data_IF_796747796623
#
_entry.id   IF_796747796623
#
_cell.length_a   1.000
_cell.length_b   1.000
_cell.length_c   1.000
_cell.angle_alpha   90.00
_cell.angle_beta   90.00
_cell.angle_gamma   90.00
#
_symmetry.space_group_name_H-M   'P 1'
#
loop_
_entity.id
_entity.type
_entity.pdbx_description
1 polymer ?
#
# COMPACT_ATOMS: atom_id res chain seq x y z
N UNK A 1 28.02 -16.52 -3.06
CA UNK A 1 28.04 -15.89 -3.96
C UNK A 1 28.61 -14.41 -3.64
N UNK A 2 29.43 -13.74 -4.46
CA UNK A 2 30.28 -12.52 -4.15
C UNK A 2 29.63 -11.54 -3.88
N UNK A 3 29.60 -10.29 -3.14
CA UNK A 3 29.27 -9.13 -3.22
C UNK A 3 29.63 -8.46 -4.86
N UNK A 4 30.61 -8.77 -5.07
CA UNK A 4 31.42 -8.53 -6.48
C UNK A 4 30.56 -8.86 -7.62
N UNK A 5 30.09 -10.18 -7.33
CA UNK A 5 29.12 -10.69 -8.77
C UNK A 5 27.82 -9.93 -8.74
N UNK A 6 27.64 -9.74 -7.80
CA UNK A 6 26.00 -8.27 -7.57
C UNK A 6 26.53 -7.15 -7.68
N UNK A 7 27.34 -6.39 -7.91
CA UNK A 7 27.91 -5.30 -8.11
C UNK A 7 28.11 -5.14 -9.67
N UNK A 8 28.84 -6.27 -10.05
CA UNK A 8 29.09 -6.70 -11.81
C UNK A 8 27.58 -6.46 -12.53
N UNK A 9 26.97 -7.19 -11.96
CA UNK A 9 25.14 -7.58 -12.60
C UNK A 9 24.50 -6.28 -11.90
N UNK A 10 24.92 -5.18 -10.89
CA UNK A 10 24.09 -4.27 -11.10
C UNK A 10 24.72 -3.22 -12.03
N UNK A 11 26.11 -3.13 -11.45
CA UNK A 11 26.53 -2.13 -12.77
C UNK A 11 26.22 -2.49 -14.44
N UNK A 12 25.86 -3.39 -14.87
CA UNK A 12 25.81 -3.84 -16.10
C UNK A 12 24.16 -3.36 -16.42
N UNK A 13 23.42 -3.56 -15.37
CA UNK A 13 22.09 -3.21 -15.33
C UNK A 13 21.87 -1.50 -15.74
N UNK A 14 22.70 -0.79 -14.60
CA UNK A 14 22.87 0.79 -14.77
C UNK A 14 23.18 1.21 -15.87
N UNK A 15 24.45 0.71 -16.71
CA UNK A 15 24.76 0.91 -17.55
C UNK A 15 23.78 0.46 -18.95
N UNK A 16 23.24 -0.33 -18.87
CA UNK A 16 22.08 -0.65 -20.13
C UNK A 16 20.74 0.23 -20.00
N UNK A 17 20.49 0.66 -18.39
CA UNK A 17 19.42 1.53 -18.35
C UNK A 17 19.44 2.77 -18.51
N UNK A 18 20.86 3.16 -19.12
CA UNK A 18 21.67 4.82 -19.53
C UNK A 18 21.32 4.41 -21.23
N UNK A 19 22.14 3.72 -21.67
CA UNK A 19 22.05 3.60 -22.86
C UNK A 19 20.76 3.41 -24.30
N UNK A 20 19.12 3.00 -23.59
CA UNK A 20 18.55 2.56 -24.68
C UNK A 20 16.81 3.06 -24.25
N UNK A 21 16.00 2.79 -24.59
CA UNK A 21 14.47 3.31 -24.26
C UNK A 21 14.51 1.89 -23.32
N UNK A 22 14.06 2.22 -22.24
CA UNK A 22 13.97 1.66 -20.76
C UNK A 22 12.92 0.56 -21.12
N UNK A 23 12.03 0.95 -21.93
CA UNK A 23 11.00 -0.18 -21.56
C UNK A 23 11.50 -1.59 -22.29
N UNK A 24 12.42 -1.37 -23.35
CA UNK A 24 12.85 -3.00 -23.82
C UNK A 24 13.89 -3.70 -23.15
N UNK A 25 14.23 -2.96 -22.45
CA UNK A 25 15.36 -3.25 -21.03
C UNK A 25 14.60 -4.24 -20.14
N UNK A 26 13.14 -3.68 -19.52
CA UNK A 26 12.38 -4.26 -18.39
C UNK A 26 12.12 -6.09 -18.88
N UNK A 27 11.82 -6.08 -20.31
CA UNK A 27 11.92 -7.37 -21.15
C UNK A 27 13.41 -8.15 -20.89
N UNK A 28 14.76 -7.43 -20.92
CA UNK A 28 15.35 -8.02 -20.87
C UNK A 28 15.68 -8.94 -19.60
N UNK A 29 16.61 -10.15 -19.77
CA UNK A 29 17.12 -11.01 -18.58
C UNK A 29 18.29 -10.14 -17.46
N UNK A 30 18.46 -9.10 -17.85
CA UNK A 30 19.25 -8.74 -16.86
C UNK A 30 18.55 -8.24 -14.91
N UNK A 31 17.19 -7.57 -15.36
CA UNK A 31 16.97 -7.32 -14.10
C UNK A 31 16.21 -8.81 -13.85
N UNK A 32 15.61 -9.54 -14.58
CA UNK A 32 15.36 -10.86 -13.84
C UNK A 32 16.75 -11.63 -13.08
N UNK A 33 17.86 -11.15 -14.17
CA UNK A 33 19.62 -12.03 -13.77
C UNK A 33 19.75 -11.16 -12.09
N UNK A 34 19.50 -10.02 -11.86
CA UNK A 34 19.79 -9.00 -10.74
C UNK A 34 19.03 -9.50 -9.51
N UNK A 35 17.44 -10.01 -10.05
CA UNK A 35 16.76 -10.68 -9.13
C UNK A 35 16.92 -12.45 -8.40
N UNK A 36 17.65 -13.12 -9.58
CA UNK A 36 17.64 -14.12 -9.38
C UNK A 36 19.23 -14.45 -8.58
N UNK A 37 20.15 -13.30 -8.91
CA UNK A 37 21.29 -13.07 -8.22
C UNK A 37 20.97 -12.87 -6.83
N UNK A 38 20.26 -12.50 -6.46
CA UNK A 38 20.26 -11.80 -5.11
C UNK A 38 19.50 -12.53 -4.24
N UNK A 39 18.36 -13.60 -4.76
CA UNK A 39 17.26 -15.15 -4.59
C UNK A 39 18.74 -15.70 -4.06
N UNK A 40 19.70 -16.12 -4.54
CA UNK A 40 20.94 -17.43 -4.51
C UNK A 40 21.66 -16.71 -3.23
N UNK A 41 22.00 -15.57 -2.85
CA UNK A 41 22.93 -14.91 -1.92
C UNK A 41 22.25 -15.18 -0.33
N UNK A 42 22.69 -15.97 0.25
CA UNK A 42 22.35 -15.90 1.57
C UNK A 42 22.50 -14.80 2.39
N UNK A 43 21.79 -14.08 2.65
CA UNK A 43 21.89 -12.58 3.41
C UNK A 43 22.47 -12.47 4.63
N UNK A 44 22.78 -13.45 5.70
CA UNK A 44 22.91 -13.40 6.99
C UNK A 44 24.19 -12.53 7.27
N UNK A 45 24.60 -11.89 6.80
CA UNK A 45 25.64 -11.22 7.45
C UNK A 45 26.37 -9.57 6.86
N UNK A 46 25.60 -9.32 5.36
CA UNK A 46 26.22 -8.44 4.74
C UNK A 46 25.36 -7.67 3.96
N UNK A 47 24.17 -6.99 4.48
CA UNK A 47 23.11 -6.34 4.08
C UNK A 47 23.26 -5.09 3.40
N UNK A 48 24.26 -4.59 4.39
CA UNK A 48 24.77 -2.96 4.33
C UNK A 48 25.51 -3.26 2.77
N UNK A 49 26.21 -4.13 2.66
CA UNK A 49 27.19 -4.20 1.35
C UNK A 49 26.34 -4.51 0.38
N UNK A 50 25.36 -5.44 0.80
CA UNK A 50 24.07 -5.23 -0.71
C UNK A 50 23.72 -4.66 -0.90
N UNK A 51 23.12 -3.42 0.05
CA UNK A 51 22.50 -2.00 -0.22
C UNK A 51 23.51 -1.13 -1.04
N UNK A 52 24.77 -1.05 -1.15
CA UNK A 52 25.68 -0.15 -1.58
C UNK A 52 25.99 -0.83 -2.87
N UNK A 53 25.91 -1.96 -3.18
CA UNK A 53 25.95 -2.31 -4.43
C UNK A 53 24.81 -2.19 -5.04
N UNK A 54 23.20 -2.12 -4.36
CA UNK A 54 21.99 -1.84 -5.28
C UNK A 54 21.92 -0.44 -5.55
N UNK A 55 22.19 0.53 -4.50
CA UNK A 55 22.07 1.84 -4.34
C UNK A 55 22.13 2.40 -5.86
N UNK A 56 23.76 2.19 -6.70
CA UNK A 56 23.34 2.80 -7.42
C UNK A 56 21.98 3.12 -8.75
N UNK A 57 21.12 1.88 -8.59
CA UNK A 57 20.28 1.57 -9.29
C UNK A 57 18.48 2.31 -8.85
N UNK A 58 18.67 2.69 -7.72
CA UNK A 58 17.82 3.47 -7.53
C UNK A 58 17.26 4.67 -8.27
N UNK A 59 18.74 5.26 -8.67
CA UNK A 59 18.00 6.67 -9.81
C UNK A 59 17.77 6.38 -11.05
N UNK A 60 18.41 5.05 -11.55
CA UNK A 60 17.68 4.40 -13.10
C UNK A 60 16.39 4.07 -12.63
N UNK A 61 15.91 3.70 -11.95
CA UNK A 61 14.65 2.93 -11.86
C UNK A 61 13.59 4.25 -11.74
N UNK A 62 14.05 4.97 -11.00
CA UNK A 62 13.19 6.04 -10.59
C UNK A 62 12.48 7.17 -11.73
N UNK A 63 13.57 7.13 -12.54
CA UNK A 63 13.77 8.27 -13.62
C UNK A 63 13.45 7.45 -14.51
N UNK A 64 13.65 6.25 -15.27
CA UNK A 64 13.31 5.74 -16.37
C UNK A 64 12.02 4.12 -16.44
N UNK A 65 12.54 3.53 -14.91
CA UNK A 65 11.45 2.51 -15.57
C UNK A 65 10.21 3.02 -14.72
N UNK A 66 10.50 3.41 -13.49
CA UNK A 66 8.94 3.75 -12.64
C UNK A 66 8.19 4.51 -13.37
N UNK A 67 8.51 5.83 -14.07
CA UNK A 67 7.24 6.71 -15.50
C UNK A 67 7.29 5.88 -16.56
N UNK A 68 7.63 4.39 -16.68
CA UNK A 68 7.50 3.92 -18.03
C UNK A 68 6.35 3.80 -18.26
N UNK A 69 5.99 3.51 -19.70
CA UNK A 69 4.34 3.83 -19.80
C UNK A 69 4.20 2.27 -20.14
N UNK A 70 4.99 1.06 -19.67
CA UNK A 70 4.57 0.06 -20.22
C UNK A 70 4.26 -0.93 -19.13
N UNK A 71 3.07 -1.48 -18.78
CA UNK A 71 2.82 -2.52 -17.63
C UNK A 71 3.30 -3.33 -17.49
N UNK A 72 3.70 -4.11 -18.02
CA UNK A 72 5.01 -5.30 -17.88
C UNK A 72 6.22 -4.83 -17.18
N UNK A 73 6.45 -3.80 -17.29
CA UNK A 73 7.98 -2.92 -16.95
C UNK A 73 7.55 -2.76 -15.78
N UNK A 74 6.44 -1.80 -15.24
CA UNK A 74 6.38 -1.01 -13.45
C UNK A 74 6.08 -2.48 -12.88
N UNK A 75 5.21 -3.38 -13.48
CA UNK A 75 4.71 -4.62 -12.54
C UNK A 75 6.30 -5.42 -12.29
N UNK A 76 6.98 -5.45 -13.31
CA UNK A 76 8.11 -6.40 -13.13
C UNK A 76 9.31 -5.42 -11.85
N UNK A 77 9.41 -4.09 -12.33
CA UNK A 77 10.23 -3.39 -11.17
C UNK A 77 9.54 -3.45 -9.90
N UNK A 78 8.14 -3.44 -9.22
CA UNK A 78 7.36 -3.21 -8.12
C UNK A 78 7.56 -4.52 -7.66
N UNK A 79 7.83 -5.84 -8.32
CA UNK A 79 8.27 -7.46 -8.01
C UNK A 79 9.42 -7.60 -7.40
N UNK A 80 10.53 -6.73 -8.66
CA UNK A 80 11.69 -6.40 -8.02
C UNK A 80 12.04 -5.72 -6.15
N UNK A 81 11.24 -4.79 -6.61
CA UNK A 81 11.46 -3.82 -5.09
C UNK A 81 11.04 -4.88 -4.01
N UNK A 82 9.33 -4.70 -4.06
CA UNK A 82 8.85 -6.51 -3.05
C UNK A 82 10.26 -7.49 -2.64
N UNK A 83 10.90 -7.90 -3.80
CA UNK A 83 11.81 -8.73 -3.69
C UNK A 83 12.94 -8.21 -2.53
N UNK A 84 13.58 -7.39 -2.97
CA UNK A 84 14.44 -6.20 -2.14
C UNK A 84 14.23 -6.36 -0.73
N UNK A 85 13.15 -5.67 -1.32
CA UNK A 85 12.29 -4.59 0.85
C UNK A 85 12.14 -5.84 1.76
N UNK A 86 11.73 -7.36 0.93
CA UNK A 86 11.67 -8.51 1.66
C UNK A 86 13.00 -9.15 2.24
N UNK A 87 13.95 -9.20 1.72
CA UNK A 87 14.65 -9.38 1.76
C UNK A 87 16.05 -8.71 3.33
N UNK A 88 16.10 -7.52 2.50
CA UNK A 88 16.74 -6.56 3.14
C UNK A 88 16.21 -5.18 4.37
N UNK A 89 14.65 -5.54 4.47
CA UNK A 89 14.23 -4.86 5.89
C UNK A 89 14.66 -3.70 5.74
N UNK A 90 14.82 -3.15 7.12
CA UNK A 90 15.13 -1.98 7.15
C UNK A 90 16.41 -1.29 6.38
N UNK A 91 17.61 -2.18 6.31
CA UNK A 91 18.53 -1.56 5.43
C UNK A 91 18.79 -1.14 3.83
N UNK A 92 17.37 -1.26 3.13
CA UNK A 92 16.53 -0.77 2.13
C UNK A 92 16.65 0.56 2.09
N UNK A 93 16.24 0.80 3.37
CA UNK A 93 15.91 2.92 3.34
C UNK A 93 16.65 3.61 2.34
N UNK A 94 17.66 3.85 2.57
CA UNK A 94 18.60 4.75 1.46
C UNK A 94 17.90 4.57 0.07
N UNK A 95 17.83 3.05 -0.16
CA UNK A 95 17.22 2.76 -1.77
C UNK A 95 15.56 3.35 -1.79
N UNK A 96 14.79 3.00 -0.69
CA UNK A 96 13.48 3.36 -0.80
C UNK A 96 13.19 5.31 -0.81
N UNK A 97 13.95 5.19 0.21
CA UNK A 97 14.02 7.53 0.17
C UNK A 97 13.79 7.33 -1.37
N UNK A 98 15.00 7.17 -2.46
CA UNK A 98 15.04 7.74 -3.60
C UNK A 98 13.90 7.04 -4.14
N UNK A 99 13.27 6.03 -4.17
CA UNK A 99 12.08 5.70 -5.30
C UNK A 99 10.43 5.76 -4.70
N UNK A 100 10.80 5.92 -3.68
CA UNK A 100 8.98 5.82 -3.25
C UNK A 100 8.24 6.93 -4.00
N UNK A 101 8.84 8.50 -3.95
CA UNK A 101 7.69 9.09 -4.66
C UNK A 101 7.67 9.31 -5.71
N UNK A 102 8.65 8.34 -6.47
CA UNK A 102 8.47 7.94 -8.20
C UNK A 102 7.53 7.32 -8.19
N UNK A 103 7.39 5.97 -7.30
CA UNK A 103 6.25 5.07 -7.25
C UNK A 103 5.00 5.57 -7.11
N UNK A 104 4.63 6.83 -6.10
CA UNK A 104 3.59 7.01 -5.92
C UNK A 104 3.04 8.00 -7.03
N UNK A 105 4.21 8.59 -7.82
CA UNK A 105 3.88 9.37 -9.16
C UNK A 105 3.42 8.57 -10.45
N UNK A 106 4.19 7.14 -10.15
CA UNK A 106 3.75 6.39 -11.33
C UNK A 106 2.61 5.54 -11.65
N UNK A 107 1.83 5.63 -10.12
CA UNK A 107 0.39 5.19 -9.77
C UNK A 107 -0.27 6.33 -10.93
N UNK A 108 -0.09 7.30 -10.54
CA UNK A 108 -0.58 8.42 -10.86
C UNK A 108 -0.71 8.60 -12.33
N UNK A 109 0.19 8.69 -12.91
CA UNK A 109 0.56 9.08 -14.11
C UNK A 109 -0.43 7.57 -14.91
N UNK A 110 -0.73 6.83 -14.58
CA UNK A 110 -1.01 5.53 -15.21
C UNK A 110 -2.81 5.54 -14.67
N UNK A 111 -3.34 6.45 -13.87
CA UNK A 111 -5.04 6.48 -14.02
C UNK A 111 -5.04 7.73 -14.73
N UNK A 112 -4.47 8.85 -14.97
CA UNK A 112 -4.97 9.88 -15.41
C UNK A 112 -4.88 8.97 -17.21
N UNK A 113 -3.68 8.83 -17.88
CA UNK A 113 -4.18 8.28 -18.90
C UNK A 113 -4.98 6.90 -19.69
N UNK A 114 -5.05 6.13 -18.56
CA UNK A 114 -6.54 5.47 -18.49
C UNK A 114 -7.56 5.80 -18.85
N UNK A 115 -7.60 7.19 -18.36
CA UNK A 115 -9.04 7.78 -18.58
C UNK A 115 -9.06 8.52 -20.08
N UNK A 116 -8.29 8.88 -20.46
CA UNK A 116 -7.86 9.87 -21.65
C UNK A 116 -8.12 8.62 -22.72
N UNK A 117 -7.27 7.45 -22.90
CA UNK A 117 -7.54 6.64 -23.78
C UNK A 117 -9.19 5.67 -23.78
N UNK A 118 -9.99 5.90 -22.72
CA UNK A 118 -10.91 5.15 -22.15
C UNK A 118 -11.73 6.08 -23.32
N UNK A 119 -11.57 7.28 -23.58
CA UNK A 119 -12.86 8.46 -24.39
C UNK A 119 -12.57 7.95 -25.61
N UNK A 120 -11.24 7.23 -26.36
CA UNK A 120 -10.47 6.69 -27.30
C UNK A 120 -11.39 5.74 -27.88
N UNK A 121 -11.80 4.75 -27.13
CA UNK A 121 -11.62 3.05 -27.65
C UNK A 121 -12.90 2.41 -27.16
N UNK A 122 -13.35 1.69 -28.04
CA UNK A 122 -14.52 1.44 -27.41
C UNK A 122 -14.57 -0.72 -26.91
N UNK A 123 -13.37 -0.74 -26.22
CA UNK A 123 -13.58 -2.05 -25.50
C UNK A 123 -13.35 -1.69 -24.15
N UNK A 124 -14.25 -1.23 -22.93
CA UNK A 124 -13.61 -0.72 -22.09
C UNK A 124 -13.65 -1.35 -21.32
N UNK A 125 -13.72 -2.50 -20.96
CA UNK A 125 -13.41 -3.60 -20.17
C UNK A 125 -12.48 -4.56 -19.87
N UNK A 126 -11.15 -4.79 -20.65
CA UNK A 126 -9.85 -4.76 -20.96
C UNK A 126 -9.01 -3.79 -20.21
N UNK A 127 -8.94 -2.55 -20.63
CA UNK A 127 -8.47 -1.60 -19.81
C UNK A 127 -8.55 -1.56 -18.57
N UNK A 128 -10.06 -2.01 -17.97
CA UNK A 128 -10.10 -1.69 -16.39
C UNK A 128 -9.36 -2.51 -15.53
N UNK A 129 -8.90 -4.23 -16.74
CA UNK A 129 -8.27 -4.67 -15.70
C UNK A 129 -7.13 -4.64 -15.69
N UNK A 130 -6.50 -4.31 -16.97
CA UNK A 130 -5.04 -3.92 -16.66
C UNK A 130 -4.82 -2.59 -15.81
N UNK A 131 -5.58 -1.77 -15.59
CA UNK A 131 -5.39 -0.42 -14.92
C UNK A 131 -5.02 -0.84 -13.25
N UNK A 132 -6.19 -2.28 -12.64
CA UNK A 132 -5.93 -2.42 -11.71
C UNK A 132 -5.20 -3.35 -11.25
N UNK A 133 -4.59 -4.56 -11.92
CA UNK A 133 -3.60 -5.02 -11.60
C UNK A 133 -2.60 -4.79 -11.73
N UNK A 134 -2.24 -3.37 -12.49
CA UNK A 134 -0.90 -2.02 -12.11
C UNK A 134 -1.12 -1.44 -11.06
N UNK A 135 -2.26 -0.76 -10.71
CA UNK A 135 -2.77 -0.18 -9.15
C UNK A 135 -2.20 -0.97 -8.71
N UNK A 136 -2.84 -2.08 -8.22
CA UNK A 136 -2.43 -3.33 -6.79
C UNK A 136 -1.01 -3.51 -7.00
N UNK A 137 -0.27 -3.75 -8.08
CA UNK A 137 0.80 -3.86 -8.25
C UNK A 137 2.03 -2.96 -7.19
N UNK A 138 1.76 -1.62 -8.03
CA UNK A 138 2.08 -0.18 -7.05
C UNK A 138 1.86 -0.51 -5.13
N UNK A 139 0.50 -0.64 -5.15
CA UNK A 139 -0.10 -0.69 -4.01
C UNK A 139 0.78 -1.74 -2.90
N UNK A 140 0.65 -2.80 -3.46
CA UNK A 140 1.61 -4.19 -3.16
C UNK A 140 2.67 -3.22 -2.58
N UNK A 141 3.34 -3.25 -3.75
CA UNK A 141 5.16 -2.62 -3.69
C UNK A 141 5.23 -1.64 -2.40
N UNK A 142 4.09 -0.53 -2.02
CA UNK A 142 4.44 0.43 -0.98
C UNK A 142 3.85 0.21 0.35
N UNK A 143 2.90 -1.07 -0.17
CA UNK A 143 2.48 -1.72 1.45
C UNK A 143 3.94 -2.38 1.81
N UNK A 144 4.47 -2.97 1.07
CA UNK A 144 5.81 -3.71 1.66
C UNK A 144 7.21 -2.50 2.02
N UNK A 145 7.14 -1.64 1.43
CA UNK A 145 8.28 -0.52 1.74
C UNK A 145 8.30 -0.21 2.69
N UNK A 146 6.29 0.30 2.98
CA UNK A 146 6.10 0.88 4.39
C UNK A 146 5.75 0.33 5.62
N UNK A 147 6.07 -1.02 5.52
CA UNK A 147 5.62 -2.37 6.54
C UNK A 147 7.28 -2.74 7.34
N UNK A 148 8.09 -2.52 6.24
CA UNK A 148 9.65 -3.12 6.28
C UNK A 148 10.89 -2.16 6.37
N UNK A 149 10.89 -1.11 5.55
CA UNK A 149 12.31 -0.86 5.16
C UNK A 149 12.11 0.99 6.09
N UNK A 150 11.31 1.62 6.81
CA UNK A 150 11.54 2.52 7.75
C UNK A 150 12.16 3.34 7.11
N UNK A 151 11.53 3.65 5.98
CA UNK A 151 12.05 4.82 5.30
C UNK A 151 11.65 6.48 5.77
N UNK A 152 12.40 7.29 5.70
CA UNK A 152 12.02 9.17 6.00
C UNK A 152 10.40 9.07 5.16
N UNK A 153 9.69 9.21 6.22
CA UNK A 153 8.65 10.07 5.76
C UNK A 153 7.94 11.35 4.97
N UNK A 154 8.86 11.91 5.20
CA UNK A 154 9.11 13.48 5.29
C UNK A 154 8.45 13.78 3.47
N UNK A 155 8.85 12.68 2.87
CA UNK A 155 8.69 13.12 0.82
C UNK A 155 7.22 12.69 0.84
N UNK A 156 6.69 11.59 1.79
CA UNK A 156 5.52 10.92 1.62
C UNK A 156 4.53 11.78 2.04
N UNK A 157 4.61 12.89 3.59
CA UNK A 157 3.95 13.74 3.63
C UNK A 157 3.71 14.83 2.90
N UNK A 158 4.91 15.25 2.43
CA UNK A 158 4.96 16.64 1.64
C UNK A 158 4.20 16.27 0.21
N UNK A 159 4.66 15.11 -0.44
CA UNK A 159 3.54 14.69 -1.42
C UNK A 159 1.74 14.69 -1.39
N UNK A 160 1.77 14.31 -0.46
CA UNK A 160 0.06 14.89 0.24
C UNK A 160 -0.17 16.18 -0.74
N UNK A 161 0.18 17.08 0.38
CA UNK A 161 -0.26 18.60 -0.02
C UNK A 161 0.28 18.79 -1.33
N UNK A 162 1.44 18.32 -2.36
CA UNK A 162 1.50 18.48 -3.58
C UNK A 162 0.28 17.95 -4.40
N UNK A 163 -0.25 16.99 -4.12
CA UNK A 163 -1.12 15.92 -5.20
C UNK A 163 -2.32 16.40 -4.74
N UNK A 164 -2.98 17.21 -5.75
CA UNK A 164 -4.68 17.32 -6.24
C UNK A 164 -4.97 15.96 -6.68
N UNK A 165 -5.05 14.82 -6.74
CA UNK A 165 -5.48 13.70 -7.20
C UNK A 165 -5.91 12.84 -5.47
N UNK A 166 -7.19 12.77 -5.83
CA UNK A 166 -7.85 11.78 -4.56
C UNK A 166 -7.04 10.49 -4.38
N UNK A 167 -7.56 10.08 -5.79
CA UNK A 167 -7.00 8.71 -5.88
C UNK A 167 -5.47 8.34 -4.83
N UNK A 168 -4.28 9.07 -5.15
CA UNK A 168 -3.00 9.43 -4.74
C UNK A 168 -2.78 9.45 -3.18
N UNK A 169 -3.84 10.68 -3.19
CA UNK A 169 -4.09 11.21 -1.51
C UNK A 169 -4.61 9.80 -0.75
N UNK A 170 -5.61 9.48 -1.58
CA UNK A 170 -6.18 8.24 -0.67
C UNK A 170 -4.57 6.78 -0.22
N UNK A 171 -3.81 7.07 -1.37
CA UNK A 171 -2.87 5.79 -1.50
C UNK A 171 -1.95 6.45 -0.37
N UNK A 172 -1.37 7.61 -0.73
CA UNK A 172 -0.45 8.13 0.81
C UNK A 172 -1.01 7.85 2.35
N UNK A 173 -2.46 8.21 2.49
CA UNK A 173 -3.01 7.84 3.42
C UNK A 173 -2.96 6.64 4.23
N UNK A 174 -3.43 5.28 2.97
CA UNK A 174 -3.05 3.82 3.02
C UNK A 174 -1.75 3.89 3.84
N UNK A 175 -0.37 4.21 2.98
CA UNK A 175 0.32 4.34 3.40
C UNK A 175 0.60 4.49 5.07
N UNK A 176 0.47 5.60 4.63
CA UNK A 176 0.79 6.44 6.54
C UNK A 176 0.28 5.24 7.76
N UNK A 177 -1.25 4.92 7.39
CA UNK A 177 -2.29 3.55 8.22
C UNK A 177 -1.09 2.55 8.74
N UNK A 178 -0.65 1.88 7.73
CA UNK A 178 0.52 0.61 7.22
C UNK A 178 1.66 1.08 8.18
N UNK A 179 1.99 2.37 8.23
CA UNK A 179 3.76 2.96 8.84
C UNK A 179 2.85 3.28 10.17
N UNK A 180 1.81 3.37 10.74
CA UNK A 180 1.42 3.76 11.76
C UNK A 180 0.93 2.37 12.35
N UNK A 181 0.52 1.47 12.14
CA UNK A 181 0.71 -0.20 12.58
C UNK A 181 1.68 -0.65 12.39
N UNK A 182 2.56 -0.60 11.83
CA UNK A 182 4.18 -1.57 11.84
C UNK A 182 5.32 -0.70 12.39
N UNK A 183 5.42 0.18 12.73
CA UNK A 183 6.56 1.09 12.70
C UNK A 183 6.44 1.04 14.84
N UNK A 184 7.65 1.44 15.26
CA UNK A 184 7.59 1.40 16.86
C UNK A 184 7.21 2.98 17.16
N UNK A 185 6.23 3.99 18.18
CA UNK A 185 6.10 5.26 18.61
C UNK A 185 7.78 6.20 18.04
N UNK A 186 8.53 5.15 18.72
CA UNK A 186 9.96 5.88 19.24
C UNK A 186 10.56 6.20 17.36
N UNK A 187 10.43 5.51 16.45
CA UNK A 187 10.40 5.66 15.13
C UNK A 187 9.22 6.61 14.49
N UNK A 188 8.65 6.81 14.98
CA UNK A 188 7.32 8.11 14.51
C UNK A 188 7.21 8.92 14.99
N UNK A 189 8.25 9.21 16.01
CA UNK A 189 8.30 10.17 17.05
C UNK A 189 8.60 11.88 16.61
N UNK A 190 9.64 11.86 16.06
CA UNK A 190 9.71 12.76 14.51
C UNK A 190 9.02 13.73 13.65
N UNK A 191 8.24 12.94 13.14
CA UNK A 191 7.02 12.81 12.20
C UNK A 191 5.59 12.80 12.86
N UNK A 192 5.47 13.42 14.69
CA UNK A 192 4.21 13.32 15.16
C UNK A 192 3.51 14.32 14.63
N UNK A 193 4.14 15.75 14.33
CA UNK A 193 3.31 16.96 14.07
C UNK A 193 2.69 16.83 12.60
N UNK A 194 4.04 16.54 11.89
CA UNK A 194 3.42 16.13 10.41
C UNK A 194 2.52 14.96 10.34
N UNK A 195 2.20 13.98 10.54
CA UNK A 195 0.84 13.28 10.82
C UNK A 195 -0.17 13.83 11.16
N UNK A 196 -0.17 14.33 12.60
CA UNK A 196 -0.84 14.61 13.00
C UNK A 196 -1.89 15.96 11.92
N UNK A 197 -0.76 16.95 11.14
CA UNK A 197 -1.33 17.95 10.74
C UNK A 197 -1.80 17.30 9.46
N UNK A 198 -1.19 16.16 8.57
CA UNK A 198 -2.08 15.94 7.38
C UNK A 198 -3.63 14.74 7.79
N UNK A 199 -3.27 14.25 9.14
CA UNK A 199 -4.63 13.52 9.33
C UNK A 199 -5.45 14.62 9.02
N UNK A 200 -5.23 16.10 10.34
CA UNK A 200 -5.90 17.05 10.61
C UNK A 200 -6.91 17.68 9.13
N UNK A 201 -6.02 17.86 8.08
CA UNK A 201 -6.79 18.63 6.82
C UNK A 201 -7.39 16.89 6.15
N UNK A 202 -6.71 15.70 5.93
CA UNK A 202 -7.81 14.76 5.57
C UNK A 202 -8.93 14.66 6.22
N UNK A 203 -9.33 14.22 7.12
CA UNK A 203 -10.20 14.26 7.71
C UNK A 203 -11.90 15.47 7.49
N UNK A 204 -10.91 16.62 7.48
CA UNK A 204 -11.79 17.63 6.72
C UNK A 204 -11.83 18.09 5.23
N UNK A 205 -11.02 17.06 4.61
CA UNK A 205 -11.46 16.96 3.19
C UNK A 205 -12.78 17.34 2.68
N UNK A 206 -12.84 17.88 1.76
CA UNK A 206 -14.13 17.64 0.66
C UNK A 206 -14.68 16.61 -0.11
N UNK A 207 -13.63 15.74 -0.43
CA UNK A 207 -13.90 14.22 -0.59
C UNK A 207 -14.31 13.41 0.08
N UNK A 208 -15.05 12.67 0.16
CA UNK A 208 -15.76 11.49 1.02
C UNK A 208 -14.30 10.34 0.98
N UNK A 209 -13.96 9.67 0.10
CA UNK A 209 -12.84 9.03 -0.06
C UNK A 209 -11.48 8.83 1.18
N UNK A 210 -11.10 10.22 0.76
CA UNK A 210 -10.32 11.11 1.23
C UNK A 210 -10.57 11.19 2.90
N UNK A 211 -11.73 11.57 3.30
CA UNK A 211 -12.17 11.07 4.75
C UNK A 211 -11.85 9.82 5.51
N UNK A 212 -12.69 8.74 4.36
CA UNK A 212 -12.82 8.04 4.66
C UNK A 212 -12.01 7.29 4.87
N UNK A 213 -10.71 7.15 4.04
CA UNK A 213 -9.58 6.74 4.40
C UNK A 213 -8.53 6.93 5.00
N UNK A 214 -8.47 8.68 5.47
CA UNK A 214 -8.11 9.37 6.68
C UNK A 214 -8.63 8.70 7.82
N UNK A 215 -9.85 8.08 8.71
CA UNK A 215 -10.14 7.38 9.63
C UNK A 215 -9.63 6.13 10.07
N UNK A 216 -8.85 5.37 9.24
CA UNK A 216 -8.31 4.26 9.77
C UNK A 216 -6.76 4.71 10.16
N UNK A 217 -6.06 5.72 9.20
CA UNK A 217 -5.20 5.99 8.96
C UNK A 217 -5.33 6.77 11.14
N UNK A 218 -6.34 7.57 11.24
CA UNK A 218 -6.41 8.10 12.60
C UNK A 218 -6.56 7.13 13.60
N UNK A 219 -7.70 6.06 13.17
CA UNK A 219 -7.56 5.17 14.35
C UNK A 219 -6.18 4.68 15.40
N UNK A 220 -5.19 4.55 13.95
CA UNK A 220 -4.38 3.79 14.33
C UNK A 220 -2.97 5.12 14.63
N UNK A 221 -3.19 6.46 14.63
CA UNK A 221 -2.62 7.39 15.11
C UNK A 221 -2.86 7.55 16.11
N UNK A 222 -4.18 7.53 16.66
CA UNK A 222 -4.36 8.04 17.93
C UNK A 222 -4.15 6.58 19.40
N UNK A 223 -4.19 5.49 18.69
CA UNK A 223 -3.45 4.00 19.46
C UNK A 223 -2.24 4.52 19.51
N UNK A 224 -0.99 4.93 18.68
CA UNK A 224 0.02 4.88 19.07
C UNK A 224 0.36 6.14 20.05
N UNK A 225 0.06 7.44 19.99
CA UNK A 225 -0.72 8.57 20.45
C UNK A 225 -1.70 8.73 21.69
N UNK A 226 -2.16 7.79 22.72
CA UNK A 226 -3.09 7.82 23.55
C UNK A 226 -2.58 8.58 24.61
N UNK A 227 -1.95 9.28 25.06
CA UNK A 227 -1.19 10.01 25.71
C UNK A 227 -1.56 11.59 25.83
N UNK A 228 -1.66 11.85 24.21
CA UNK A 228 -1.94 13.19 23.52
C UNK A 228 -3.96 13.55 23.07
N UNK A 229 -5.22 12.41 23.82
CA UNK A 229 -5.94 11.85 23.35
C UNK A 229 -6.45 13.18 23.48
N UNK A 230 -6.33 14.36 24.18
CA UNK A 230 -6.90 15.94 24.99
C UNK A 230 -6.40 16.79 23.37
N UNK A 231 -5.45 16.71 22.74
CA UNK A 231 -5.24 17.20 21.61
C UNK A 231 -6.30 16.79 20.39
N UNK A 232 -5.87 15.25 20.09
CA UNK A 232 -6.49 14.55 19.49
C UNK A 232 -7.96 14.64 19.44
N UNK A 233 -8.61 15.16 19.98
CA UNK A 233 -10.23 14.31 20.37
C UNK A 233 -10.27 15.79 19.53
N UNK A 234 -9.82 17.18 19.31
CA UNK A 234 -10.29 18.46 18.26
C UNK A 234 -10.10 17.98 17.11
N UNK A 235 -9.62 16.56 16.39
CA UNK A 235 -8.97 16.71 15.22
C UNK A 235 -10.84 16.43 14.58
N UNK A 236 -11.21 15.29 14.69
CA UNK A 236 -12.79 14.66 13.91
C UNK A 236 -13.62 16.08 14.53
N UNK A 237 -13.80 16.55 13.21
CA UNK A 237 -15.59 17.24 13.83
C UNK A 237 -16.08 16.70 14.46
N UNK A 238 -17.41 16.98 15.25
CA UNK A 238 -18.46 16.43 16.38
C UNK A 238 -19.26 15.74 15.41
N UNK A 239 -19.29 15.87 14.04
CA UNK A 239 -20.33 14.94 13.41
C UNK A 239 -19.65 14.10 13.22
N UNK A 240 -18.44 14.44 12.38
CA UNK A 240 -17.54 12.85 12.53
C UNK A 240 -17.33 12.10 13.50
N UNK A 241 -17.07 12.38 14.59
CA UNK A 241 -16.99 11.59 15.82
C UNK A 241 -18.31 10.62 15.98
N UNK A 242 -19.20 11.30 15.69
CA UNK A 242 -20.83 10.03 15.56
C UNK A 242 -20.33 9.19 14.74
N UNK A 243 -19.86 9.51 13.43
CA UNK A 243 -19.62 8.27 11.94
C UNK A 243 -18.27 7.43 12.78
N UNK A 244 -17.67 8.17 13.22
CA UNK A 244 -16.59 7.20 13.70
C UNK A 244 -16.77 5.95 15.13
N UNK A 245 -17.57 6.64 15.77
CA UNK A 245 -18.53 5.83 16.97
C UNK A 245 -19.02 4.18 15.68
N UNK A 246 -19.72 5.07 15.27
CA UNK A 246 -20.81 3.99 14.27
C UNK A 246 -19.99 3.18 13.80
N UNK A 247 -18.54 3.25 13.15
CA UNK A 247 -17.85 2.29 12.39
C UNK A 247 -17.26 1.21 13.63
N UNK A 248 -16.86 1.99 14.63
CA UNK A 248 -15.90 0.87 15.45
C UNK A 248 -17.24 0.02 16.28
N UNK A 249 -18.37 0.41 16.22
CA UNK A 249 -19.72 -0.77 16.72
C UNK A 249 -19.73 -1.59 15.96
N UNK A 250 -19.94 -1.17 14.47
CA UNK A 250 -20.14 -2.22 13.66
C UNK A 250 -18.85 -3.36 13.71
N UNK A 251 -17.41 -3.13 13.47
CA UNK A 251 -16.28 -3.89 13.55
C UNK A 251 -16.18 -5.03 14.44
N UNK A 252 -16.78 -4.84 15.58
CA UNK A 252 -16.64 -5.79 17.06
C UNK A 252 -17.67 -6.74 16.53
N UNK A 253 -18.96 -6.54 15.86
CA UNK A 253 -19.75 -7.28 15.65
C UNK A 253 -19.18 -8.25 14.84
N UNK A 254 -18.55 -8.27 13.56
CA UNK A 254 -17.80 -9.00 12.64
C UNK A 254 -16.82 -9.96 12.84
N UNK A 255 -15.86 -9.54 13.58
CA UNK A 255 -14.75 -10.54 14.29
C UNK A 255 -15.12 -11.26 14.89
N UNK A 256 -16.60 -11.80 14.82
CA UNK A 256 -17.23 -13.41 16.13
C UNK A 256 -17.16 -13.96 14.84
N UNK A 257 -17.21 -13.88 13.54
CA UNK A 257 -17.02 -14.87 12.42
C UNK A 257 -16.27 -14.90 11.25
N UNK A 258 -15.38 -16.16 11.59
CA UNK A 258 -14.25 -15.98 10.32
C UNK A 258 -14.05 -15.62 9.02
N UNK A 259 -12.96 -15.52 8.35
CA UNK A 259 -13.04 -14.46 7.01
C UNK A 259 -13.46 -15.23 5.87
N UNK A 260 -14.42 -14.47 5.23
CA UNK A 260 -15.16 -14.37 3.79
C UNK A 260 -14.61 -13.09 3.56
N UNK A 261 -13.81 -13.41 2.58
CA UNK A 261 -13.41 -12.25 1.38
C UNK A 261 -14.84 -12.31 0.08
N UNK A 262 -15.52 -11.02 0.32
CA UNK A 262 -16.69 -10.29 0.60
C UNK A 262 -17.31 -8.89 0.36
N UNK A 263 -16.17 -8.38 0.86
CA UNK A 263 -16.57 -6.53 1.64
C UNK A 263 -16.37 -5.52 -0.11
N UNK A 264 -16.39 -5.72 -1.22
CA UNK A 264 -16.26 -4.82 -1.97
C UNK A 264 -17.41 -4.54 -3.05
N UNK A 265 -18.52 -5.09 -2.53
CA UNK A 265 -19.60 -5.01 -3.87
C UNK A 265 -20.81 -4.08 -2.84
N UNK A 266 -20.58 -3.61 -1.88
CA UNK A 266 -21.40 -2.56 -0.95
C UNK A 266 -21.73 -0.93 -1.27
N UNK A 267 -20.81 -0.52 -1.33
CA UNK A 267 -20.01 1.05 -1.70
C UNK A 267 -20.41 1.58 -3.11
N UNK A 268 -21.53 1.29 -3.99
CA UNK A 268 -21.90 1.48 -5.09
C UNK A 268 -23.08 2.41 -5.34
N UNK A 269 -23.92 2.49 -4.47
CA UNK A 269 -25.55 3.22 -4.20
C UNK A 269 -25.61 3.99 -3.29
N UNK A 270 -24.75 4.97 -2.72
CA UNK A 270 -24.28 5.98 -2.11
C UNK A 270 -24.05 7.03 -3.25
N UNK A 271 -24.00 7.43 -4.37
CA UNK A 271 -23.58 8.35 -4.71
C UNK A 271 -24.17 9.22 -5.39
N UNK A 272 -25.37 9.95 -4.76
CA UNK A 272 -26.81 10.86 -5.00
C UNK A 272 -26.11 12.20 -4.67
N UNK A 273 -26.25 13.04 -5.98
CA UNK A 273 -25.42 14.51 -6.00
C UNK A 273 -25.84 15.20 -4.76
N UNK A 274 -25.41 15.64 -3.66
CA UNK A 274 -25.34 16.37 -2.93
C UNK A 274 -25.00 17.93 -3.41
N UNK A 275 -25.99 18.10 -4.95
CA UNK A 275 -25.59 19.44 -5.76
C UNK A 275 -26.11 20.43 -4.53
N UNK A 276 -25.22 21.81 -4.33
CA UNK A 276 -25.70 22.54 -3.62
C UNK A 276 -26.93 23.68 -3.53
N UNK A 277 -27.62 23.87 -2.27
CA UNK A 277 -28.79 24.33 -2.32
C UNK A 277 -28.85 25.15 -0.92
N UNK A 278 -28.20 25.80 -0.92
CA UNK A 278 -27.70 27.33 0.25
C UNK A 278 -28.39 28.25 0.16
N UNK A 279 -29.78 28.18 0.53
CA UNK A 279 -31.21 28.86 0.70
C UNK A 279 -30.98 29.09 2.55
N UNK A 280 -31.09 30.31 2.74
CA UNK A 280 -31.47 31.19 3.87
C UNK A 280 -33.11 30.64 4.23
N UNK A 281 -32.57 30.29 5.54
CA UNK A 281 -34.26 29.72 6.53
C UNK A 281 -33.47 30.13 7.78
N UNK A 282 -33.83 31.35 8.03
CA UNK A 282 -34.05 32.17 9.73
C UNK A 282 -35.39 31.72 10.65
N UNK A 283 -34.90 31.07 12.05
CA UNK A 283 -35.81 31.14 12.75
C UNK A 283 -35.81 29.98 13.57
N UNK A 284 -35.79 30.34 15.18
CA UNK A 284 -36.28 29.48 16.35
C UNK A 284 -36.58 27.19 16.20
N UNK A 285 -35.80 26.97 17.14
CA UNK A 285 -35.99 26.16 18.29
C UNK A 285 -34.93 25.92 19.27
N UNK A 286 -34.58 26.44 19.86
CA UNK A 286 -33.36 26.39 21.10
C UNK A 286 -33.69 25.94 22.90
N UNK A 287 -34.70 24.58 22.72
CA UNK A 287 -35.06 24.37 24.24
C UNK A 287 -34.89 22.37 23.94
N UNK A 288 -34.32 21.85 22.79
CA UNK A 288 -34.05 20.36 22.99
C UNK A 288 -33.12 19.73 22.93
N UNK A 289 -31.98 20.76 23.01
CA UNK A 289 -30.27 20.26 22.98
C UNK A 289 -29.68 20.06 24.23
N UNK A 290 -30.39 20.22 25.54
CA UNK A 290 -29.47 19.88 26.94
C UNK A 290 -29.71 18.29 26.75
N UNK A 291 -30.92 17.49 26.23
CA UNK A 291 -31.10 15.96 26.78
C UNK A 291 -30.10 14.58 25.56
N UNK A 292 -29.61 15.70 24.74
CA UNK A 292 -28.96 14.71 23.71
C UNK A 292 -27.16 14.62 23.97
N UNK A 293 -27.03 15.99 24.73
CA UNK A 293 -25.45 16.10 25.13
C UNK A 293 -25.10 15.27 26.51
N UNK A 294 -26.26 15.15 27.33
CA UNK A 294 -25.93 14.12 28.07
C UNK A 294 -25.82 13.21 27.94
N UNK A 295 -26.49 12.43 26.94
CA UNK A 295 -26.75 11.18 26.16
C UNK A 295 -25.20 10.71 25.72
N UNK A 296 -24.30 11.80 25.01
CA UNK A 296 -23.31 11.70 24.37
C UNK A 296 -21.97 11.69 25.47
N UNK A 297 -22.65 12.04 26.46
CA UNK A 297 -21.12 12.42 27.86
C UNK A 297 -21.65 10.46 28.68
N UNK A 298 -23.10 10.38 28.81
CA UNK A 298 -22.90 8.84 29.33
C UNK A 298 -22.48 8.20 28.10
N UNK A 299 -22.69 7.77 27.26
CA UNK A 299 -21.65 6.81 26.34
C UNK A 299 -20.54 6.90 26.00
N UNK A 300 -19.70 7.71 26.43
CA UNK A 300 -18.52 8.49 26.57
C UNK A 300 -17.74 7.81 28.36
N UNK A 301 -18.80 7.95 29.14
CA UNK A 301 -18.35 7.61 30.32
C UNK A 301 -18.52 6.01 30.84
N UNK A 302 -19.42 5.03 29.84
CA UNK A 302 -19.72 4.38 29.91
C UNK A 302 -18.60 3.24 28.78
N UNK A 303 -17.76 3.89 27.49
CA UNK A 303 -16.61 3.28 27.13
C UNK A 303 -15.34 3.65 27.89
N UNK A 304 -15.38 4.60 28.73
CA UNK A 304 -14.23 4.57 29.71
C UNK A 304 -14.30 3.61 30.60
N UNK A 305 -15.45 3.47 31.44
CA UNK A 305 -15.52 2.50 32.40
C UNK A 305 -15.09 0.81 31.85
N UNK A 306 -15.69 0.66 30.62
CA UNK A 306 -15.25 -0.60 30.08
C UNK A 306 -14.00 -0.81 29.65
N UNK A 307 -13.20 0.42 29.50
CA UNK A 307 -12.19 0.07 28.85
C UNK A 307 -11.23 -0.18 30.51
N UNK A 308 -11.44 0.95 31.44
CA UNK A 308 -10.87 0.96 32.68
C UNK A 308 -11.36 -0.17 33.55
N UNK A 309 -11.91 -1.18 33.07
CA UNK A 309 -12.62 -2.44 34.08
C UNK A 309 -12.16 -3.45 33.24
N UNK A 310 -12.31 -3.74 31.75
CA UNK A 310 -11.37 -4.61 30.99
C UNK A 310 -10.00 -5.29 31.54
N UNK A 311 -8.85 -4.35 32.06
CA UNK A 311 -7.80 -5.15 32.44
C UNK A 311 -7.80 -6.18 34.22
N UNK A 312 -9.23 -5.21 35.10
CA UNK A 312 -9.41 -6.31 35.94
C UNK A 312 -10.05 -7.47 35.97
N UNK A 313 -10.96 -7.43 34.96
CA UNK A 313 -11.40 -9.14 34.88
C UNK A 313 -10.13 -9.80 34.39
N UNK A 314 -9.24 -9.02 33.43
CA UNK A 314 -8.51 -10.09 33.05
C UNK A 314 -7.61 -10.85 34.15
N UNK A 315 -7.17 -9.96 35.21
CA UNK A 315 -6.33 -10.26 36.33
C UNK A 315 -6.93 -11.06 37.05
N UNK A 316 -8.21 -10.76 36.95
CA UNK A 316 -9.05 -11.50 38.10
C UNK A 316 -9.30 -13.38 37.23
N UNK A 317 -9.11 -13.63 36.00
CA UNK A 317 -9.21 -15.06 35.97
C UNK A 317 -7.38 -15.24 35.65
N UNK A 318 -6.83 -14.37 35.45
CA UNK A 318 -5.01 -15.06 35.74
C UNK A 318 -5.36 -15.50 37.07
N UNK A 319 -5.35 -14.71 37.68
CA UNK A 319 -5.53 -15.37 39.26
C UNK A 319 -6.17 -16.72 39.65
N UNK A 320 -7.36 -16.83 39.09
CA UNK A 320 -8.62 -17.89 39.33
C UNK A 320 -7.52 -19.08 38.12
N UNK A 321 -6.87 -19.12 37.29
CA UNK A 321 -6.51 -20.04 36.85
C UNK A 321 -4.83 -20.01 36.75
N UNK A 322 -4.15 -19.26 37.74
CA UNK A 322 -3.43 -20.33 38.56
C UNK A 322 -3.09 -20.85 39.81
N UNK A 323 -4.48 -20.83 40.46
CA UNK A 323 -5.38 -21.11 41.56
C UNK A 323 -5.50 -22.81 41.23
N UNK A 324 -5.93 -22.90 39.87
CA UNK A 324 -6.44 -23.98 39.93
C UNK A 324 -5.29 -24.85 38.90
N UNK A 325 -4.33 -24.64 38.86
CA UNK A 325 -3.64 -25.66 37.99
C UNK A 325 -2.90 -27.03 38.95
N UNK A 326 -3.08 -28.23 39.21
CA UNK A 326 -2.92 -29.20 39.61
C UNK A 326 -1.37 -29.62 39.21
N UNK A 327 -0.69 -30.03 40.09
CA UNK A 327 0.62 -30.43 39.68
C UNK A 327 0.41 -32.22 38.74
N UNK A 328 1.13 -32.59 37.94
CA UNK A 328 1.69 -33.44 37.52
C UNK A 328 0.86 -34.18 36.36
N UNK A 329 1.36 -34.70 35.25
CA UNK A 329 1.48 -36.37 35.18
C UNK A 329 2.58 -35.81 33.53
N UNK A 330 3.75 -36.34 33.80
CA UNK A 330 5.02 -36.75 33.15
C UNK A 330 4.30 -37.91 31.92
N UNK A 331 4.40 -37.69 30.66
CA UNK A 331 4.50 -38.61 29.56
C UNK A 331 5.21 -38.53 28.38
N UNK A 332 6.18 -39.40 27.86
CA UNK A 332 6.87 -39.84 27.34
C UNK A 332 6.21 -40.55 26.12
N UNK A 333 6.29 -39.20 24.62
CA UNK A 333 5.78 -40.11 23.46
C UNK A 333 6.52 -39.95 22.40
N UNK A 334 7.44 -41.18 21.86
CA UNK A 334 7.60 -41.31 20.50
C UNK A 334 7.31 -40.73 19.32
N UNK A 335 8.20 -39.90 18.79
CA UNK A 335 7.23 -39.99 17.38
C UNK A 335 8.06 -40.42 16.39
N UNK A 336 6.98 -41.16 15.62
CA UNK A 336 7.92 -42.19 14.36
C UNK A 336 7.95 -41.27 13.04
N UNK A 337 8.78 -41.88 11.89
CA UNK A 337 9.00 -40.83 10.82
C UNK A 337 7.61 -41.58 9.97
N UNK A 338 7.31 -40.27 9.22
CA UNK A 338 5.78 -40.08 8.02
C UNK A 338 6.88 -40.58 6.46
N UNK A 339 6.36 -41.31 5.92
CA UNK A 339 6.86 -41.28 4.25
C UNK A 339 6.85 -40.48 3.43
N UNK A 340 7.55 -40.14 2.49
CA UNK A 340 7.78 -39.74 1.34
C UNK A 340 6.76 -40.00 0.20
N UNK A 341 5.87 -38.77 -0.46
CA UNK A 341 5.19 -38.90 -1.30
C UNK A 341 6.27 -38.28 -2.85
N UNK A 342 6.39 -39.48 -3.51
CA UNK A 342 7.01 -39.38 -5.05
C UNK A 342 5.92 -38.70 -5.81
N UNK A 343 6.07 -37.60 -6.63
CA UNK A 343 5.33 -36.67 -7.50
C UNK A 343 5.99 -37.15 -8.84
N UNK A 344 5.46 -38.25 -9.16
CA UNK A 344 5.34 -38.69 -10.97
C UNK A 344 5.51 -37.50 -12.00
N UNK A 345 6.76 -37.59 -12.53
CA UNK A 345 6.37 -36.81 -13.88
C UNK A 345 5.44 -37.58 -14.82
N UNK A 346 5.11 -36.04 -15.84
CA UNK A 346 4.31 -36.25 -16.47
C UNK A 346 4.32 -35.80 -17.89
N UNK A 347 4.51 -36.48 -18.54
CA UNK A 347 4.73 -36.49 -19.90
C UNK A 347 4.32 -35.75 -21.22
N UNK A 348 4.60 -34.41 -21.82
CA UNK A 348 4.34 -33.97 -22.69
C UNK A 348 5.09 -34.23 -23.71
N UNK A 349 4.52 -34.92 -24.55
CA UNK A 349 4.69 -35.57 -26.11
C UNK A 349 4.20 -34.12 -27.10
N UNK A 350 5.53 -33.63 -28.10
CA UNK A 350 4.91 -33.25 -29.38
C UNK A 350 3.57 -33.34 -29.81
N UNK A 351 4.41 -31.51 -30.18
CA UNK A 351 3.31 -31.20 -31.76
C UNK A 351 4.12 -30.69 -32.81
N UNK A 352 4.15 -31.26 -33.81
CA UNK A 352 5.17 -30.62 -34.96
C UNK A 352 4.10 -29.56 -35.98
N UNK A 353 4.37 -28.78 -35.73
CA UNK A 353 4.90 -27.85 -37.64
C UNK A 353 3.68 -27.47 -38.49
N UNK A 354 3.27 -26.73 -38.62
CA UNK A 354 3.00 -25.96 -40.07
C UNK A 354 3.16 -24.36 -40.27
N UNK A 355 4.02 -24.34 -41.36
CA UNK A 355 4.26 -23.17 -42.13
C UNK A 355 3.10 -22.83 -42.92
N UNK A 356 2.36 -21.94 -43.48
CA UNK A 356 2.88 -21.27 -44.47
C UNK A 356 2.84 -20.06 -45.08
N UNK A 357 4.06 -19.30 -45.83
CA UNK A 357 3.76 -18.25 -46.47
C UNK A 357 3.87 -17.28 -46.65
N UNK A 358 4.59 -15.98 -46.81
CA UNK A 358 4.87 -15.15 -48.08
C UNK A 358 3.89 -14.64 -48.64
N UNK A 359 3.09 -13.37 -48.57
CA UNK A 359 3.05 -12.47 -49.77
C UNK A 359 3.33 -11.28 -49.30
N UNK A 360 4.38 -10.44 -49.85
CA UNK A 360 5.16 -9.44 -50.36
C UNK A 360 4.36 -8.37 -51.47
N UNK A 361 3.19 -7.22 -50.90
CA UNK A 361 3.39 -6.28 -51.64
C UNK A 361 2.67 -5.29 -50.18
N UNK A 362 2.91 -3.90 -50.69
CA UNK A 362 3.82 -2.80 -51.87
C UNK A 362 4.03 -1.76 -51.54
N UNK A 363 4.83 -0.99 -52.39
CA UNK A 363 5.45 -0.26 -51.66
C UNK A 363 4.68 1.16 -52.15
N UNK A 364 4.39 2.20 -51.32
CA UNK A 364 3.61 3.63 -51.31
C UNK A 364 4.20 4.50 -50.64
N UNK A 365 5.85 4.91 -51.30
CA UNK A 365 6.24 5.97 -51.69
C UNK A 365 5.35 7.21 -51.78
N UNK A 366 5.46 8.32 -50.95
CA UNK A 366 5.13 9.44 -50.68
C UNK A 366 6.06 10.59 -50.64
N UNK A 367 6.68 11.16 -51.63
CA UNK A 367 7.49 11.77 -51.45
C UNK A 367 6.45 13.12 -51.52
N UNK A 368 6.37 14.82 -50.35
CA UNK A 368 6.53 15.64 -50.79
C UNK A 368 7.12 16.24 -49.69
N UNK A 369 8.26 17.22 -51.05
CA UNK A 369 8.36 18.29 -51.38
C UNK A 369 7.96 19.80 -50.20
N UNK A 370 9.38 19.64 -49.84
CA UNK A 370 10.18 20.94 -49.39
C UNK A 370 9.42 22.37 -51.15
N UNK A 371 9.16 22.99 -51.04
CA UNK A 371 9.73 23.72 -51.88
C UNK A 371 9.23 25.26 -50.90
N UNK A 372 10.02 25.99 -51.08
CA UNK A 372 10.55 27.37 -50.88
C UNK A 372 9.07 28.68 -50.86
N UNK A 373 9.20 29.42 -50.32
CA UNK A 373 8.82 30.85 -50.51
C UNK A 373 9.05 31.58 -49.10
#
# INVERSE_FOLDING_TARGET
MTTALLSTKVAACCETLSLQEAWVFAKKPELKAVRDAFGETPCESNETIVVDALLPLAAPMAENLLPSWHTDTIQTTCALLVTFVTVLGVYFRPFTDQVVVPLLNAGRKMRRRNMDERLANTNLSEWKLVDQMLWQSVETCLDMMSSKSRYDLLPILDHYDACHSVSVQCLVLRQVEIVLGSWTKVELEPYFGHIRDLLHNAMHDRHLDIRMTARGAFSNFCHTWSEHMDELAHIPSPHMLNLLVDCYTRHDISTTNGPTSAAVDMVEDIMVEEEDTQDVVEGKDVVGRVDEVLDVHLSLVMYLLVFLTAPLWSLSLLLVGCLLWPVGISTKAQIGPMPSVDLLCEDQRSRDASDPKKDTRGCGEKQRRIQLA
#
